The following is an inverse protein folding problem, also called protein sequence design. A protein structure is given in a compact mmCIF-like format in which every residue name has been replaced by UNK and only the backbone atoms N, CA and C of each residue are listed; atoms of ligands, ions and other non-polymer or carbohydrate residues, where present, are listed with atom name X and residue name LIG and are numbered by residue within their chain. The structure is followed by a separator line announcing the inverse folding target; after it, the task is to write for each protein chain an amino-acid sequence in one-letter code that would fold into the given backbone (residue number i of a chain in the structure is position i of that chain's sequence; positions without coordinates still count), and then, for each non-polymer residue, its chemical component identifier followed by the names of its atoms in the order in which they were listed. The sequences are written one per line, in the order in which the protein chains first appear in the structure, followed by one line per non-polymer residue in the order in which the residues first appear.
data_IF_990077552218
#
_entry.id   IF_990077552218
#
_cell.length_a   1.000
_cell.length_b   1.000
_cell.length_c   1.000
_cell.angle_alpha   90.00
_cell.angle_beta   90.00
_cell.angle_gamma   90.00
#
_symmetry.space_group_name_H-M   'P 1'
#
loop_
_entity.id
_entity.type
_entity.pdbx_description
1 polymer ?
#
# COMPACT_ATOMS: atom_id res chain seq x y z
N UNK A 1 -38.20 -13.82 15.71
CA UNK A 1 -38.46 -13.74 14.59
C UNK A 1 -36.62 -13.02 15.03
N UNK A 2 -35.82 -13.33 14.42
CA UNK A 2 -33.98 -13.20 14.13
C UNK A 2 -34.42 -12.42 12.73
N UNK A 3 -34.34 -11.15 13.03
CA UNK A 3 -33.87 -10.53 11.44
C UNK A 3 -32.18 -10.66 11.33
N UNK A 4 -32.07 -11.53 10.68
CA UNK A 4 -31.07 -11.92 9.72
C UNK A 4 -30.43 -10.37 8.85
N UNK A 5 -29.82 -9.82 9.55
CA UNK A 5 -29.27 -8.11 8.75
C UNK A 5 -28.45 -9.05 7.29
N UNK A 6 -28.40 -8.82 6.68
CA UNK A 6 -28.24 -9.02 4.78
C UNK A 6 -27.10 -7.90 5.55
N UNK A 7 -25.63 -8.12 5.45
CA UNK A 7 -24.26 -7.26 5.76
C UNK A 7 -24.12 -8.03 3.92
N UNK A 8 -24.16 -7.77 2.92
CA UNK A 8 -24.01 -8.49 1.72
C UNK A 8 -23.68 -6.88 1.70
N UNK A 9 -24.49 -5.72 2.06
CA UNK A 9 -24.21 -4.38 0.55
C UNK A 9 -22.66 -3.76 1.61
N UNK A 10 -22.03 -4.09 2.75
CA UNK A 10 -21.46 -3.50 3.17
C UNK A 10 -19.64 -3.91 1.85
N UNK A 11 -19.28 -2.55 1.17
CA UNK A 11 -18.51 -2.45 0.23
C UNK A 11 -17.32 -3.04 1.08
N UNK A 12 -16.71 -4.10 0.88
CA UNK A 12 -15.67 -4.14 1.01
C UNK A 12 -14.45 -3.28 0.80
N UNK A 13 -13.62 -2.80 2.50
CA UNK A 13 -12.74 -1.75 2.09
C UNK A 13 -11.50 -2.15 1.14
N UNK A 14 -10.82 -1.16 0.59
CA UNK A 14 -9.95 -1.29 -0.28
C UNK A 14 -8.66 -0.85 0.28
N UNK A 15 -7.43 -1.22 0.08
CA UNK A 15 -6.08 -0.89 0.76
C UNK A 15 -5.41 -1.02 -0.72
N UNK A 16 -4.61 -0.53 -1.51
CA UNK A 16 -3.83 -0.36 -2.40
C UNK A 16 -2.00 -0.21 -1.84
N UNK A 17 -1.41 -1.03 -1.77
CA UNK A 17 0.31 -0.75 -1.80
C UNK A 17 0.95 -0.04 -2.95
N UNK A 18 1.18 0.75 -2.65
CA UNK A 18 2.31 1.61 -3.63
C UNK A 18 3.42 1.68 -3.28
N UNK A 19 4.37 1.67 -4.10
CA UNK A 19 5.91 2.29 -3.82
C UNK A 19 6.79 1.39 -4.85
N UNK A 20 8.37 1.79 -4.41
CA UNK A 20 9.03 2.32 -5.24
C UNK A 20 9.66 0.36 -5.58
N UNK A 21 9.91 -0.24 -6.81
CA UNK A 21 10.90 -1.34 -6.64
C UNK A 21 11.81 -1.86 -5.99
N UNK A 22 11.69 -2.91 -5.06
CA UNK A 22 12.69 -3.50 -4.40
C UNK A 22 12.26 -2.88 -2.98
N UNK A 23 11.38 -1.89 -2.42
CA UNK A 23 10.75 -1.60 -1.49
C UNK A 23 10.26 -2.46 -0.07
N UNK A 24 10.22 -3.73 -0.55
CA UNK A 24 9.56 -4.73 0.34
C UNK A 24 7.97 -4.84 0.33
N UNK A 25 7.65 -4.26 -0.70
CA UNK A 25 6.34 -4.12 -0.59
C UNK A 25 5.52 -5.86 -1.23
N UNK A 26 5.79 -6.55 -1.57
CA UNK A 26 5.53 -7.64 -1.96
C UNK A 26 5.31 -8.77 -1.16
N UNK A 27 6.50 -8.43 -0.28
CA UNK A 27 6.73 -9.09 1.30
C UNK A 27 5.87 -8.77 1.96
N UNK A 28 5.74 -6.82 1.99
CA UNK A 28 4.52 -6.65 2.92
C UNK A 28 3.19 -7.32 2.72
N UNK A 29 2.71 -7.28 1.39
CA UNK A 29 1.22 -8.11 0.62
C UNK A 29 1.24 -9.25 1.24
N UNK A 30 2.09 -10.42 1.07
CA UNK A 30 2.12 -11.57 1.12
C UNK A 30 2.09 -11.82 2.94
N UNK A 31 2.49 -10.71 3.51
CA UNK A 31 2.19 -11.17 4.93
C UNK A 31 0.65 -10.76 5.25
N UNK A 32 -0.41 -9.48 4.73
CA UNK A 32 -1.18 -9.30 4.89
C UNK A 32 -2.34 -10.34 4.67
N UNK A 33 -1.97 -10.95 3.15
CA UNK A 33 -2.74 -11.63 2.89
C UNK A 33 -2.60 -13.09 2.81
N UNK A 34 -1.81 -13.33 3.76
CA UNK A 34 -0.93 -14.89 4.22
C UNK A 34 -0.82 -15.58 2.76
N UNK A 35 -0.31 -15.29 1.78
CA UNK A 35 0.00 -15.58 0.23
C UNK A 35 -1.23 -16.31 -0.49
N UNK A 36 -1.90 -16.06 0.31
CA UNK A 36 -3.69 -16.25 -0.34
C UNK A 36 -3.88 -15.02 -1.23
N UNK A 37 -2.89 -15.03 -2.73
CA UNK A 37 -3.27 -13.84 -3.35
C UNK A 37 -3.76 -14.43 -5.27
N UNK A 38 -4.66 -13.44 -5.79
CA UNK A 38 -4.86 -13.88 -7.06
C UNK A 38 -3.90 -13.17 -8.12
N UNK A 39 -3.75 -13.36 -8.99
CA UNK A 39 -3.21 -12.50 -10.19
C UNK A 39 -3.43 -12.72 -11.27
N UNK A 40 -3.99 -11.18 -11.51
CA UNK A 40 -4.44 -11.09 -13.07
C UNK A 40 -3.76 -9.49 -13.61
N UNK A 41 -3.69 -10.34 -15.06
CA UNK A 41 -3.38 -9.32 -15.56
C UNK A 41 -4.18 -8.06 -16.07
N UNK A 42 -3.54 -6.86 -16.19
CA UNK A 42 -4.71 -5.68 -16.39
C UNK A 42 -4.58 -5.62 -17.82
N UNK A 43 -5.57 -5.65 -18.06
CA UNK A 43 -6.18 -5.61 -19.91
C UNK A 43 -5.28 -4.30 -20.39
N UNK A 44 -4.86 -5.15 -22.05
CA UNK A 44 -4.02 -3.88 -22.96
C UNK A 44 -2.65 -3.62 -22.37
N UNK A 45 -2.00 -4.65 -21.57
CA UNK A 45 -0.79 -4.18 -20.63
C UNK A 45 0.13 -5.24 -20.35
N UNK A 46 0.92 -5.40 -20.60
CA UNK A 46 2.20 -6.46 -19.74
C UNK A 46 2.21 -6.52 -18.33
N UNK A 47 1.19 -5.58 -17.28
CA UNK A 47 1.30 -5.29 -16.23
C UNK A 47 0.16 -5.91 -15.46
N UNK A 48 0.96 -6.36 -14.30
CA UNK A 48 0.38 -7.83 -13.22
C UNK A 48 -0.21 -7.21 -12.53
N UNK A 49 -1.32 -7.13 -11.78
CA UNK A 49 -1.94 -6.78 -10.14
C UNK A 49 -2.31 -7.96 -9.52
N UNK A 50 -2.29 -7.82 -8.04
CA UNK A 50 -2.27 -8.90 -7.48
C UNK A 50 -3.18 -8.63 -6.06
N UNK A 51 -4.01 -9.03 -6.14
CA UNK A 51 -5.20 -9.22 -5.29
C UNK A 51 -5.27 -9.81 -3.82
N UNK A 52 -5.50 -9.73 -2.67
CA UNK A 52 -5.69 -10.65 -1.82
C UNK A 52 -6.28 -10.66 -0.71
N UNK A 53 -7.05 -11.01 0.13
CA UNK A 53 -7.82 -10.62 1.24
C UNK A 53 -6.87 -10.88 2.70
N UNK A 54 -7.62 -9.85 3.35
CA UNK A 54 -7.05 -9.83 4.90
C UNK A 54 -7.83 -9.01 5.90
N UNK A 55 -7.94 -8.85 7.06
CA UNK A 55 -8.71 -8.93 7.58
C UNK A 55 -8.01 -7.69 8.86
N UNK A 56 -8.86 -6.68 9.45
CA UNK A 56 -8.39 -5.95 10.50
C UNK A 56 -8.37 -6.53 11.69
N UNK A 57 -7.65 -6.12 12.91
CA UNK A 57 -7.42 -6.74 14.20
C UNK A 57 -9.37 -6.84 14.68
N UNK A 58 -10.00 -6.02 14.36
CA UNK A 58 -11.43 -6.36 14.75
C UNK A 58 -12.32 -6.81 13.86
N UNK A 59 -11.34 -7.87 13.27
CA UNK A 59 -12.32 -8.77 12.34
C UNK A 59 -12.58 -8.21 11.00
N UNK A 60 -13.02 -7.35 10.84
CA UNK A 60 -13.36 -6.61 9.43
C UNK A 60 -12.24 -6.95 8.16
N UNK A 61 -13.42 -7.98 7.00
CA UNK A 61 -12.88 -8.24 5.77
C UNK A 61 -12.31 -6.79 5.12
N UNK A 62 -10.58 -7.06 4.55
CA UNK A 62 -10.32 -6.07 3.80
C UNK A 62 -10.03 -6.73 2.25
N UNK A 63 -9.85 -6.03 1.07
CA UNK A 63 -9.33 -6.09 -0.06
C UNK A 63 -7.78 -5.80 -0.09
N UNK A 64 -6.63 -6.50 -0.12
CA UNK A 64 -5.64 -5.83 -0.30
C UNK A 64 -4.71 -5.66 -1.72
N UNK A 65 -4.38 -4.36 -2.17
CA UNK A 65 -4.28 -4.62 -4.05
C UNK A 65 -2.57 -4.25 -3.89
N UNK A 66 -1.77 -5.14 -4.64
CA UNK A 66 -0.28 -4.85 -4.56
C UNK A 66 -0.60 -4.55 -6.22
N UNK A 67 -0.57 -2.57 -6.46
CA UNK A 67 0.16 -1.79 -7.32
C UNK A 67 1.65 -2.48 -7.98
N UNK A 68 1.95 -2.47 -9.00
CA UNK A 68 3.16 -2.31 -9.89
C UNK A 68 4.28 -1.36 -8.84
N UNK A 69 5.51 -1.81 -8.57
CA UNK A 69 6.67 -0.99 -8.62
C UNK A 69 6.69 -0.08 -9.43
N UNK A 70 6.80 1.29 -8.59
CA UNK A 70 6.66 2.41 -9.62
C UNK A 70 7.55 3.49 -8.84
N UNK A 71 8.31 4.31 -9.82
CA UNK A 71 9.18 5.44 -9.32
C UNK A 71 8.32 7.07 -9.25
N UNK A 72 7.54 7.20 -9.83
CA UNK A 72 6.51 7.89 -10.20
C UNK A 72 5.14 7.45 -10.57
N UNK A 73 4.29 8.83 -10.29
CA UNK A 73 2.87 8.55 -10.79
C UNK A 73 2.62 9.53 -12.02
N UNK A 74 3.61 9.49 -12.97
CA UNK A 74 3.70 10.69 -13.95
C UNK A 74 3.29 9.87 -15.27
N UNK A 75 2.85 8.36 -15.18
CA UNK A 75 2.48 7.75 -16.04
C UNK A 75 3.46 7.81 -17.42
N UNK A 76 4.64 7.49 -17.25
CA UNK A 76 6.14 7.35 -18.16
C UNK A 76 6.39 5.76 -18.33
N UNK A 77 5.94 5.20 -17.84
CA UNK A 77 5.55 3.64 -18.44
C UNK A 77 4.52 2.86 -17.77
N UNK A 78 4.21 1.37 -18.27
CA UNK A 78 3.33 1.06 -18.61
C UNK A 78 2.81 0.87 -16.78
N UNK A 79 3.82 0.25 -16.43
CA UNK A 79 3.69 0.09 -14.50
C UNK A 79 3.08 1.95 -13.96
N UNK A 80 3.80 2.79 -14.44
CA UNK A 80 3.43 4.21 -13.49
C UNK A 80 1.67 4.35 -13.92
N UNK A 81 1.38 4.08 -15.32
CA UNK A 81 0.21 4.31 -15.86
C UNK A 81 -1.30 3.73 -15.06
N UNK A 82 -0.60 2.76 -14.78
CA UNK A 82 -1.79 1.49 -14.27
C UNK A 82 -1.57 1.78 -12.84
N UNK A 83 -0.59 2.25 -11.62
CA UNK A 83 -0.38 2.39 -10.72
C UNK A 83 -1.51 3.62 -10.67
N UNK A 84 -1.55 5.08 -11.58
CA UNK A 84 -1.89 5.78 -11.47
C UNK A 84 -3.77 5.82 -12.16
N UNK A 85 -4.12 5.00 -12.55
CA UNK A 85 -5.24 4.77 -12.97
C UNK A 85 -5.74 4.64 -11.36
N UNK A 86 -5.42 3.51 -11.20
CA UNK A 86 -6.03 2.57 -9.95
C UNK A 86 -6.67 3.53 -8.79
N UNK A 87 -5.12 4.52 -8.38
CA UNK A 87 -4.93 5.33 -7.11
C UNK A 87 -6.08 6.20 -7.35
N UNK A 88 -6.38 7.24 -8.84
CA UNK A 88 -7.47 8.00 -8.93
C UNK A 88 -8.61 7.40 -9.34
N UNK A 89 -8.97 6.38 -9.21
CA UNK A 89 -10.20 5.85 -9.74
C UNK A 89 -10.69 5.57 -10.88
N UNK A 90 -9.60 5.78 -11.78
CA UNK A 90 -9.81 5.69 -13.36
C UNK A 90 -9.81 4.26 -14.49
N UNK A 91 -9.35 3.38 -13.36
CA UNK A 91 -9.67 1.78 -13.77
C UNK A 91 -10.66 1.53 -14.34
N UNK A 92 -10.83 0.88 -15.61
CA UNK A 92 -12.17 0.09 -15.50
C UNK A 92 -11.74 -1.55 -14.75
N UNK A 93 -10.64 -1.48 -14.28
CA UNK A 93 -10.90 -2.93 -13.98
C UNK A 93 -10.49 -3.28 -12.34
N UNK A 94 -9.92 -2.57 -11.97
CA UNK A 94 -9.31 -1.84 -10.55
C UNK A 94 -10.63 -0.74 -9.65
N UNK A 95 -11.83 -1.08 -8.53
CA UNK A 95 -12.18 -0.20 -8.34
C UNK A 95 -11.05 0.83 -7.63
N UNK A 96 -11.82 2.20 -7.15
CA UNK A 96 -10.69 2.90 -6.28
C UNK A 96 -10.33 2.38 -5.35
N UNK A 97 -9.14 2.92 -4.44
CA UNK A 97 -8.83 2.18 -3.23
C UNK A 97 -9.42 3.27 -2.74
N UNK A 98 -9.67 2.37 -0.90
CA UNK A 98 -10.22 3.55 0.23
C UNK A 98 -8.71 4.00 0.74
N UNK A 99 -8.15 3.39 0.68
CA UNK A 99 -6.31 4.18 1.63
C UNK A 99 -5.68 3.36 0.34
N UNK A 100 -4.42 4.14 0.12
CA UNK A 100 -3.22 4.21 -0.34
C UNK A 100 -2.31 4.08 1.04
N UNK A 101 -1.25 2.41 0.92
CA UNK A 101 0.25 2.61 1.74
C UNK A 101 0.69 2.95 1.25
N UNK A 102 1.68 3.54 1.39
CA UNK A 102 2.91 3.76 0.37
C UNK A 102 4.30 3.29 0.97
N UNK A 103 4.45 2.70 0.73
CA UNK A 103 5.74 1.78 0.96
C UNK A 103 6.95 2.52 1.12
N UNK A 104 7.83 2.87 1.78
CA UNK A 104 9.10 3.13 1.91
C UNK A 104 10.11 2.66 2.17
N UNK A 105 11.44 2.68 1.21
CA UNK A 105 12.60 1.43 2.10
C UNK A 105 13.61 2.83 2.55
N UNK A 106 13.45 2.75 4.38
CA UNK A 106 14.12 3.61 5.03
C UNK A 106 15.32 3.76 4.63
N UNK A 107 16.34 2.51 3.94
CA UNK A 107 17.76 3.03 3.84
C UNK A 107 17.93 3.71 2.14
N UNK A 108 16.62 4.09 1.59
CA UNK A 108 16.29 5.26 0.70
C UNK A 108 15.09 6.00 0.43
N UNK A 109 14.65 6.68 1.40
CA UNK A 109 13.45 7.71 1.36
C UNK A 109 13.44 8.24 0.21
N UNK A 110 14.03 9.53 -0.02
CA UNK A 110 14.09 10.40 -0.94
C UNK A 110 13.82 9.73 -2.43
N UNK A 111 13.63 8.48 -2.61
CA UNK A 111 13.33 7.63 -3.63
C UNK A 111 11.70 7.91 -3.38
N UNK A 112 10.97 7.34 -2.56
CA UNK A 112 9.75 7.08 -2.31
C UNK A 112 9.21 8.03 -1.61
N UNK A 113 9.40 9.33 -1.55
CA UNK A 113 8.82 10.13 -1.00
C UNK A 113 7.69 11.39 -2.04
N UNK A 114 8.66 11.10 -3.31
CA UNK A 114 8.07 11.70 -4.44
C UNK A 114 6.56 10.98 -4.56
N UNK A 115 6.11 9.72 -3.99
CA UNK A 115 5.10 9.37 -4.64
C UNK A 115 3.85 9.94 -3.36
N UNK A 116 4.26 9.87 -2.33
CA UNK A 116 3.50 10.66 -1.14
C UNK A 116 3.37 12.01 -1.47
N UNK A 117 4.52 12.54 -2.13
CA UNK A 117 4.02 13.99 -2.18
C UNK A 117 2.84 14.32 -3.42
N UNK A 118 2.99 13.37 -4.72
CA UNK A 118 1.69 13.17 -5.86
C UNK A 118 0.46 12.74 -4.58
N UNK A 119 0.49 11.51 -4.15
CA UNK A 119 -1.15 11.67 -3.56
C UNK A 119 -1.30 12.29 -2.74
N UNK A 120 -0.97 13.49 -1.87
CA UNK A 120 -1.25 14.31 -1.08
C UNK A 120 -1.67 15.44 -1.98
N UNK A 121 -0.88 15.82 -3.09
CA UNK A 121 -1.36 16.77 -4.19
C UNK A 121 -2.48 16.32 -4.64
N UNK A 122 -3.18 15.19 -4.82
CA UNK A 122 -4.07 14.74 -5.52
C UNK A 122 -5.47 14.37 -4.65
N UNK A 123 -5.32 15.05 -3.50
CA UNK A 123 -6.18 14.55 -2.23
C UNK A 123 -6.40 13.08 -2.08
N UNK A 124 -5.35 12.05 -2.45
CA UNK A 124 -5.75 10.48 -2.30
C UNK A 124 -5.61 10.44 -0.58
N UNK A 125 -6.70 9.69 -0.11
CA UNK A 125 -6.25 9.29 1.49
C UNK A 125 -5.26 8.42 1.48
N UNK A 126 -3.86 8.48 1.93
CA UNK A 126 -2.70 7.81 2.00
C UNK A 126 -2.15 7.86 3.75
N UNK A 127 -1.50 6.45 3.85
CA UNK A 127 -0.69 6.32 4.86
C UNK A 127 0.88 5.62 4.98
N UNK A 128 2.13 6.34 5.24
CA UNK A 128 3.29 6.00 4.85
C UNK A 128 3.24 4.79 6.13
N UNK A 129 4.11 3.57 5.20
CA UNK A 129 5.01 2.54 5.56
C UNK A 129 6.23 2.56 5.71
N UNK A 130 6.81 3.07 6.55
CA UNK A 130 8.34 2.88 6.71
C UNK A 130 8.73 1.26 6.97
N UNK A 131 9.04 0.80 6.43
CA UNK A 131 9.72 -0.98 5.86
C UNK A 131 11.55 -0.66 5.58
N UNK A 132 12.06 -1.87 6.41
CA UNK A 132 13.34 -2.11 6.60
C UNK A 132 13.89 -1.83 7.54
N UNK A 133 13.34 -0.90 8.55
CA UNK A 133 14.15 -0.29 9.49
C UNK A 133 14.90 -0.97 10.51
N UNK A 134 14.79 -2.57 10.03
CA UNK A 134 15.79 -3.21 11.07
C UNK A 134 17.02 -3.19 10.38
N UNK A 135 17.48 -2.32 8.78
CA UNK A 135 18.63 -2.48 8.59
C UNK A 135 19.12 -0.90 8.53
N UNK A 136 18.70 -0.28 9.22
CA UNK A 136 18.89 1.49 9.69
C UNK A 136 18.96 1.93 11.01
N UNK A 137 18.30 0.81 12.10
CA UNK A 137 18.60 0.76 13.23
C UNK A 137 20.27 1.26 13.96
N UNK A 138 21.10 0.75 13.30
CA UNK A 138 22.64 1.16 13.95
C UNK A 138 22.91 1.83 13.07
N UNK A 139 22.82 3.26 12.41
CA UNK A 139 22.89 4.67 11.68
C UNK A 139 22.46 5.53 12.54
N UNK A 140 24.23 6.21 12.78
CA UNK A 140 23.94 7.62 13.63
C UNK A 140 22.65 8.01 13.63
N UNK A 141 21.62 8.46 12.94
CA UNK A 141 20.86 8.80 12.65
C UNK A 141 19.29 8.11 11.67
N UNK A 142 18.86 6.91 12.24
CA UNK A 142 18.17 6.55 11.80
C UNK A 142 16.91 7.49 11.61
N UNK A 143 15.95 6.59 10.34
CA UNK A 143 14.78 7.25 10.28
C UNK A 143 13.98 7.30 11.18
N UNK A 144 13.41 8.41 11.34
CA UNK A 144 12.00 8.05 12.40
C UNK A 144 10.67 8.28 11.97
N UNK A 145 9.44 7.23 12.03
CA UNK A 145 8.56 7.36 11.75
C UNK A 145 7.76 8.86 12.06
N UNK A 146 7.82 9.35 13.87
CA UNK A 146 7.63 10.38 14.77
C UNK A 146 7.62 11.10 13.59
N UNK A 147 8.93 11.75 13.22
CA UNK A 147 9.52 12.71 12.92
C UNK A 147 9.20 13.41 11.39
N UNK A 148 9.06 11.90 10.51
CA UNK A 148 8.06 11.56 9.22
C UNK A 148 6.25 12.34 9.16
N UNK A 149 6.17 11.86 10.26
CA UNK A 149 4.85 12.13 10.54
C UNK A 149 4.41 13.65 10.45
N UNK A 150 5.25 14.14 11.45
CA UNK A 150 5.32 15.75 11.98
C UNK A 150 5.68 16.40 10.46
N UNK A 151 6.42 16.14 9.72
CA UNK A 151 6.83 16.80 8.92
C UNK A 151 5.76 16.62 7.79
N UNK A 152 5.41 15.27 7.65
CA UNK A 152 4.48 15.10 6.41
C UNK A 152 3.33 15.52 6.72
N UNK A 153 2.58 15.40 8.19
CA UNK A 153 1.48 15.67 7.98
C UNK A 153 0.33 14.75 8.17
N UNK A 154 0.76 13.01 7.91
CA UNK A 154 0.26 11.62 7.36
C UNK A 154 0.61 10.73 8.55
N UNK A 155 0.00 9.86 8.54
CA UNK A 155 0.40 8.85 9.95
C UNK A 155 1.22 7.95 9.06
N UNK A 156 2.68 7.53 9.60
CA UNK A 156 3.73 6.83 9.24
C UNK A 156 3.56 5.71 10.49
N UNK A 157 3.61 4.83 9.36
CA UNK A 157 4.29 3.11 10.67
C UNK A 157 5.15 2.55 10.52
N UNK A 158 5.73 2.28 11.13
CA UNK A 158 7.16 1.41 11.02
C UNK A 158 6.55 -0.64 10.72
N UNK A 159 7.36 -0.68 9.35
CA UNK A 159 6.65 -1.92 9.35
C UNK A 159 8.13 -2.92 9.27
N UNK A 160 8.13 -4.25 8.72
CA UNK A 160 8.74 -4.87 8.19
C UNK A 160 8.49 -5.89 7.90
N UNK A 161 8.52 -6.33 6.31
CA UNK A 161 7.84 -6.97 5.34
C UNK A 161 7.98 -8.95 5.92
N UNK A 162 9.42 -8.94 6.38
CA UNK A 162 10.23 -9.76 7.02
C UNK A 162 9.48 -10.32 8.24
N UNK A 163 9.31 -9.17 8.82
CA UNK A 163 9.23 -9.80 10.67
C UNK A 163 7.12 -10.32 10.93
N UNK A 164 6.61 -11.19 11.54
CA UNK A 164 5.09 -10.86 11.65
C UNK A 164 4.18 -10.00 12.37
N UNK A 165 4.45 -9.18 13.07
CA UNK A 165 4.25 -8.18 13.69
C UNK A 165 4.47 -6.65 12.55
N UNK A 166 5.27 -7.09 11.95
CA UNK A 166 5.42 -5.74 10.64
C UNK A 166 4.24 -5.36 10.06
N UNK A 167 3.12 -6.31 9.77
CA UNK A 167 2.30 -6.17 8.77
C UNK A 167 0.62 -5.61 9.88
N UNK A 168 0.67 -6.05 11.41
CA UNK A 168 -0.13 -5.75 12.02
C UNK A 168 -0.40 -4.08 12.23
N UNK A 169 0.91 -3.70 12.08
CA UNK A 169 0.41 -2.33 12.47
C UNK A 169 -0.20 -1.18 11.16
N UNK A 170 -0.16 -2.16 9.94
CA UNK A 170 -1.01 -1.39 8.86
C UNK A 170 -2.62 -1.46 9.27
N UNK A 171 -2.98 -2.90 9.89
CA UNK A 171 -4.08 -2.50 10.11
C UNK A 171 -5.40 -2.32 11.18
#
# INVERSE_FOLDING_TARGET
MSQTVDISGLSQRRLALLGNPNCGKSALFNRLTGSKQKVANYAGVTVELKRGRSHTPQGHAITVVDLPGTYSLQAGSEDEAVACQVVLGQSLQEPRPDLVAVVLDATRLRRGLRLVAALQRWHVPCIVVLNMMDRVRTWAHPPSAHKLQQVMGLPVVEASGIHPQGAQALL
#
